data_IF_996246281896
#
_entry.id   IF_996246281896
#
_cell.length_a   1.000
_cell.length_b   1.000
_cell.length_c   1.000
_cell.angle_alpha   90.00
_cell.angle_beta   90.00
_cell.angle_gamma   90.00
#
_symmetry.space_group_name_H-M   'P 1'
#
loop_
_entity.id
_entity.type
_entity.pdbx_description
1 polymer ?
#
# COMPACT_ATOMS: atom_id res chain seq x y z
N UNK A 1 -25.40 2.68 11.20
CA UNK A 1 -25.10 3.19 9.73
C UNK A 1 -23.97 4.05 9.63
N UNK A 2 -23.03 3.26 9.37
CA UNK A 2 -20.96 3.74 9.21
C UNK A 2 -20.08 3.20 9.43
N UNK A 3 -20.58 1.94 9.07
CA UNK A 3 -18.85 1.10 8.75
C UNK A 3 -18.52 1.10 7.94
N UNK A 4 -18.48 2.09 6.74
CA UNK A 4 -17.57 1.72 5.49
C UNK A 4 -16.24 2.94 5.78
N UNK A 5 -16.25 2.73 6.80
CA UNK A 5 -14.43 3.97 7.36
C UNK A 5 -13.79 2.85 7.02
N UNK A 6 -13.34 2.12 5.98
CA UNK A 6 -12.19 0.89 5.35
C UNK A 6 -10.67 2.12 6.05
N UNK A 7 -10.31 2.60 7.29
CA UNK A 7 -9.44 3.14 7.39
C UNK A 7 -7.82 2.63 7.56
N UNK A 8 -7.94 1.53 6.83
CA UNK A 8 -6.55 0.47 7.07
C UNK A 8 -5.79 0.50 5.47
N UNK A 9 -6.06 1.83 5.08
CA UNK A 9 -4.75 1.63 3.75
C UNK A 9 -3.76 2.90 3.68
N UNK A 10 -2.65 2.86 3.55
CA UNK A 10 -1.60 3.76 3.67
C UNK A 10 -1.53 4.00 2.49
N UNK A 11 -0.85 5.17 2.41
CA UNK A 11 -0.37 5.97 0.57
C UNK A 11 0.74 6.45 0.95
N UNK A 12 1.83 6.19 0.03
CA UNK A 12 3.09 7.05 -0.01
C UNK A 12 4.56 6.03 1.03
N UNK A 13 5.34 6.60 0.48
CA UNK A 13 6.63 5.61 0.48
C UNK A 13 6.84 5.78 1.93
N UNK A 14 6.69 6.81 2.67
CA UNK A 14 7.23 6.83 4.22
C UNK A 14 6.16 5.98 5.44
N UNK A 15 5.22 6.43 4.92
CA UNK A 15 4.23 5.90 5.54
C UNK A 15 4.37 4.35 5.04
N UNK A 16 4.23 4.02 4.22
CA UNK A 16 4.09 2.23 3.73
C UNK A 16 5.37 1.91 4.32
N UNK A 17 6.69 2.07 4.89
CA UNK A 17 7.82 2.12 5.07
C UNK A 17 7.50 1.37 6.80
N UNK A 18 6.60 2.69 7.37
CA UNK A 18 5.88 2.51 8.59
C UNK A 18 4.95 1.72 8.98
N UNK A 19 4.16 1.61 8.30
CA UNK A 19 3.11 -0.08 8.36
C UNK A 19 4.17 -1.27 8.53
N UNK A 20 4.58 -1.61 6.79
CA UNK A 20 5.26 -3.07 7.20
C UNK A 20 6.40 -3.12 8.29
N UNK A 21 6.91 -2.08 9.02
CA UNK A 21 7.75 -1.98 10.23
C UNK A 21 6.85 -2.74 11.24
N UNK A 22 5.77 -2.19 11.33
CA UNK A 22 4.66 -2.73 12.30
C UNK A 22 4.12 -4.08 12.10
N UNK A 23 4.54 -4.58 10.39
CA UNK A 23 3.93 -5.87 10.30
C UNK A 23 2.57 -5.73 10.10
N UNK A 24 1.71 -4.71 9.75
CA UNK A 24 0.51 -4.34 9.96
C UNK A 24 0.18 -4.66 7.91
N UNK A 25 1.52 -4.44 7.68
CA UNK A 25 1.02 -4.63 5.93
C UNK A 25 0.50 -5.92 5.59
N UNK A 26 -0.53 -5.97 4.75
CA UNK A 26 -0.71 -7.76 4.18
C UNK A 26 -0.71 -7.51 2.80
N UNK A 27 -0.41 -6.19 1.71
CA UNK A 27 -0.06 -6.49 0.14
C UNK A 27 0.47 -4.96 0.00
N UNK A 28 1.41 -5.00 -1.05
CA UNK A 28 1.87 -3.49 -1.06
C UNK A 28 1.30 -3.42 -2.36
N UNK A 29 0.98 -2.31 -3.08
CA UNK A 29 0.80 -2.18 -4.48
C UNK A 29 1.67 -1.14 -4.93
N UNK A 30 2.67 -1.26 -6.19
CA UNK A 30 3.55 0.04 -6.48
C UNK A 30 2.98 0.02 -7.91
N UNK A 31 3.46 1.77 -8.30
CA UNK A 31 3.07 1.56 -9.89
C UNK A 31 4.27 1.46 -10.66
N UNK A 32 4.40 1.24 -11.93
CA UNK A 32 5.19 1.13 -12.72
C UNK A 32 5.61 2.38 -13.41
N UNK A 33 5.25 3.79 -13.03
CA UNK A 33 5.85 4.92 -12.90
C UNK A 33 6.83 5.62 -11.66
N UNK A 34 6.51 4.49 -10.74
CA UNK A 34 6.72 4.71 -9.55
C UNK A 34 9.07 4.44 -9.77
N UNK A 35 9.63 6.12 -9.08
CA UNK A 35 10.69 5.77 -9.22
C UNK A 35 11.39 4.17 -8.18
N UNK A 36 12.36 4.00 -9.12
CA UNK A 36 12.97 1.95 -9.02
C UNK A 36 13.50 2.41 -7.36
N UNK A 37 14.55 4.01 -7.66
CA UNK A 37 15.20 4.25 -6.10
C UNK A 37 14.34 4.63 -4.92
N UNK A 38 13.22 4.50 -4.89
CA UNK A 38 12.34 4.59 -3.60
C UNK A 38 11.72 3.46 -4.00
N UNK A 39 11.13 2.71 -5.12
CA UNK A 39 10.24 1.66 -4.53
C UNK A 39 11.51 0.32 -4.20
N UNK A 40 12.36 0.15 -4.38
CA UNK A 40 13.51 -1.07 -4.14
C UNK A 40 13.52 -1.31 -2.73
N UNK A 41 14.23 -0.29 -1.77
CA UNK A 41 13.67 -0.49 -0.33
C UNK A 41 12.61 -0.92 -0.38
N UNK A 42 11.55 -0.84 -0.74
CA UNK A 42 10.01 -1.26 -0.46
C UNK A 42 9.87 -2.73 -0.75
N UNK A 43 10.58 -3.07 -1.98
CA UNK A 43 10.12 -4.44 -2.69
C UNK A 43 11.19 -5.26 -1.78
N UNK A 44 12.35 -5.19 -1.02
CA UNK A 44 13.27 -5.40 -0.51
C UNK A 44 12.71 -6.62 0.96
N UNK A 45 12.00 -5.21 1.55
CA UNK A 45 11.67 -5.53 3.11
C UNK A 45 10.22 -6.01 2.86
N UNK A 46 9.38 -5.77 1.47
CA UNK A 46 7.85 -6.70 1.18
C UNK A 46 8.29 -8.35 0.89
N UNK A 47 9.64 -8.69 0.47
CA UNK A 47 10.21 -9.87 0.37
C UNK A 47 10.41 -10.33 1.10
N UNK A 48 11.11 -9.58 2.56
CA UNK A 48 11.95 -10.20 3.69
C UNK A 48 10.93 -10.51 4.47
N UNK A 49 9.73 -9.71 4.39
CA UNK A 49 8.33 -9.73 5.33
C UNK A 49 7.51 -10.85 4.35
N UNK A 50 7.92 -11.26 3.74
CA UNK A 50 6.57 -12.20 2.60
C UNK A 50 5.40 -11.46 2.44
N UNK A 51 5.32 -10.10 1.87
CA UNK A 51 4.13 -9.05 1.97
C UNK A 51 4.37 -9.67 -0.09
N UNK A 52 2.87 -9.75 -0.13
CA UNK A 52 2.64 -9.95 -1.42
C UNK A 52 2.46 -7.81 -2.35
N UNK A 53 3.39 -8.34 -3.38
CA UNK A 53 3.56 -6.75 -4.09
C UNK A 53 2.91 -6.72 -5.68
N UNK A 54 2.27 -6.00 -5.56
CA UNK A 54 1.46 -6.09 -7.37
C UNK A 54 2.13 -4.34 -7.92
N UNK A 55 1.88 -4.44 -9.01
CA UNK A 55 2.48 -3.83 -10.02
C UNK A 55 1.29 -3.19 -10.56
N UNK A 56 1.25 -1.69 -11.13
CA UNK A 56 -0.14 -1.54 -11.63
C UNK A 56 0.41 -0.27 -12.97
N UNK A 57 0.00 -0.07 -14.09
CA UNK A 57 0.42 1.15 -14.77
C UNK A 57 0.48 2.14 -14.59
N UNK A 58 -0.04 3.21 -14.21
CA UNK A 58 0.03 4.23 -13.57
C UNK A 58 -0.48 4.44 -12.20
N UNK A 59 0.54 5.46 -11.56
CA UNK A 59 0.07 6.25 -9.98
C UNK A 59 -1.40 6.57 -10.33
N UNK A 60 -1.84 7.19 -11.25
CA UNK A 60 -3.00 7.97 -11.51
C UNK A 60 -4.81 6.44 -11.49
N UNK A 61 -4.22 5.62 -11.99
CA UNK A 61 -4.81 4.22 -11.64
C UNK A 61 -4.72 3.80 -10.39
N UNK A 62 -3.61 3.82 -9.92
CA UNK A 62 -3.92 3.17 -8.17
C UNK A 62 -4.76 4.26 -7.67
N UNK A 63 -4.36 5.74 -7.19
CA UNK A 63 -4.93 6.26 -6.41
C UNK A 63 -6.81 6.28 -6.86
N UNK A 64 -7.13 6.27 -8.21
CA UNK A 64 -8.59 5.93 -8.32
C UNK A 64 -8.86 4.45 -7.95
N UNK A 65 -7.99 3.62 -8.26
CA UNK A 65 -8.12 2.04 -7.88
C UNK A 65 -8.44 2.18 -5.93
N UNK A 66 -7.91 2.99 -5.42
CA UNK A 66 -8.02 2.89 -3.93
C UNK A 66 -8.81 4.01 -3.60
N UNK A 67 -9.80 4.75 -4.43
CA UNK A 67 -10.52 5.97 -4.01
C UNK A 67 -10.13 7.24 -3.60
N UNK A 68 -8.57 7.24 -4.02
CA UNK A 68 -7.80 8.65 -3.76
C UNK A 68 -7.70 9.55 -4.64
N UNK A 69 -7.70 10.72 -4.61
CA UNK A 69 -8.12 11.67 -5.69
C UNK A 69 -6.11 11.92 -5.93
N UNK A 70 -5.10 11.78 -5.21
CA UNK A 70 -3.83 11.81 -4.92
C UNK A 70 -3.18 10.75 -5.95
N UNK A 71 -2.21 11.44 -6.64
CA UNK A 71 -1.41 10.57 -7.39
C UNK A 71 -0.12 9.62 -6.60
N UNK A 72 -0.99 8.25 -6.35
CA UNK A 72 -0.13 7.07 -4.96
C UNK A 72 0.99 6.42 -5.75
N UNK A 73 2.65 6.83 -5.44
CA UNK A 73 3.22 5.81 -6.04
C UNK A 73 3.66 4.58 -5.80
N UNK A 74 2.99 4.65 -4.29
CA UNK A 74 3.24 2.91 -3.56
C UNK A 74 1.28 3.45 -2.39
N UNK A 75 1.27 2.03 -2.68
CA UNK A 75 -0.17 1.93 -1.56
C UNK A 75 0.40 1.04 -0.56
N UNK A 76 -0.08 0.82 0.59
CA UNK A 76 0.53 -0.38 1.64
C UNK A 76 -1.24 -0.68 1.63
N UNK A 77 -1.47 -1.53 1.89
CA UNK A 77 -2.77 -2.68 2.54
C UNK A 77 -2.85 -3.26 3.68
N UNK A 78 -3.21 -2.47 4.73
CA UNK A 78 -3.31 -3.06 5.84
C UNK A 78 -3.83 -3.85 6.46
N UNK A 79 -3.73 -5.11 6.84
CA UNK A 79 -4.52 -6.27 7.32
C UNK A 79 -5.86 -5.38 8.84
N UNK A 80 -6.87 -5.45 7.51
CA UNK A 80 -7.88 -4.56 8.54
C UNK A 80 -8.04 -5.87 9.65
N UNK A 81 -8.22 -5.84 11.12
CA UNK A 81 -8.39 -6.64 11.67
C UNK A 81 -10.54 -6.67 11.51
N UNK A 82 -10.44 -7.46 10.70
CA UNK A 82 -12.30 -7.36 10.84
C UNK A 82 -11.99 -8.41 11.59
N UNK A 83 -12.58 -7.60 12.89
CA UNK A 83 -13.37 -8.43 13.89
C UNK A 83 -14.94 -9.63 13.14
N UNK A 84 -14.54 -10.80 12.66
CA UNK A 84 -15.67 -11.47 12.66
C UNK A 84 -16.32 -12.17 13.63
N UNK A 85 -17.56 -11.34 13.96
CA UNK A 85 -18.92 -11.89 14.98
C UNK A 85 -19.50 -11.27 14.24
#
# INVERSE_FOLDING_TARGET
MDDLKKKNKVVGFKESTRAMKNKEVRKLIIAKDAQPHIVEPLLRQAEEESIEVLRVETMKQLGRKCGISLNAAVVALIKDAVNEN
#
